data_IF_655094422927
#
_entry.id   IF_655094422927
#
_cell.length_a   1.000
_cell.length_b   1.000
_cell.length_c   1.000
_cell.angle_alpha   90.00
_cell.angle_beta   90.00
_cell.angle_gamma   90.00
#
_symmetry.space_group_name_H-M   'P 1'
#
loop_
_entity.id
_entity.type
_entity.pdbx_description
1 polymer ?
#
# COMPACT_ATOMS: atom_id res chain seq x y z
N UNK A 1 11.20 -5.48 0.55
CA UNK A 1 10.56 -4.98 -0.66
C UNK A 1 10.74 -6.07 -1.44
N UNK A 2 9.83 -6.95 -1.66
CA UNK A 2 9.50 -8.20 -2.25
C UNK A 2 9.49 -8.02 -3.48
N UNK A 3 9.49 -9.00 -4.32
CA UNK A 3 9.55 -8.98 -5.87
C UNK A 3 8.32 -8.64 -6.74
N UNK A 4 6.71 -9.03 -6.06
CA UNK A 4 5.69 -8.72 -5.81
C UNK A 4 5.20 -7.17 -5.54
N UNK A 5 5.89 -6.45 -5.04
CA UNK A 5 5.68 -4.73 -4.95
C UNK A 5 6.62 -4.64 -6.37
N UNK A 6 8.11 -4.86 -6.44
CA UNK A 6 8.58 -4.13 -7.62
C UNK A 6 7.63 -4.67 -8.72
N UNK A 7 7.37 -5.62 -9.19
CA UNK A 7 6.22 -5.93 -10.29
C UNK A 7 5.11 -4.85 -10.48
N UNK A 8 4.38 -4.74 -9.22
CA UNK A 8 3.32 -3.55 -9.50
C UNK A 8 3.95 -2.26 -9.18
N UNK A 9 5.02 -2.19 -8.73
CA UNK A 9 5.86 -0.98 -9.15
C UNK A 9 5.69 -0.83 -10.90
N UNK A 10 6.77 -1.88 -11.37
CA UNK A 10 6.92 -1.55 -13.04
C UNK A 10 5.37 -1.51 -14.00
N UNK A 11 4.35 -1.97 -13.28
CA UNK A 11 2.82 -1.83 -13.55
C UNK A 11 2.27 -0.97 -13.42
N UNK A 12 2.56 -0.05 -12.23
CA UNK A 12 1.88 1.26 -12.17
C UNK A 12 2.23 2.39 -12.82
N UNK A 13 3.79 1.85 -13.67
CA UNK A 13 4.20 2.59 -14.73
C UNK A 13 4.03 2.19 -16.39
N UNK A 14 3.26 1.30 -16.48
CA UNK A 14 2.82 1.13 -17.96
C UNK A 14 1.71 1.43 -18.17
N UNK A 15 1.93 1.45 -19.87
CA UNK A 15 0.50 2.34 -20.37
C UNK A 15 -0.74 1.36 -19.97
N UNK A 16 -0.62 0.50 -19.45
CA UNK A 16 -1.73 -0.52 -19.28
C UNK A 16 -2.33 0.08 -17.66
N UNK A 17 -1.72 0.48 -17.08
CA UNK A 17 -2.22 0.88 -15.73
C UNK A 17 -3.30 2.16 -16.17
N UNK A 18 -4.46 2.21 -15.32
CA UNK A 18 -5.59 2.87 -14.92
C UNK A 18 -5.34 3.57 -13.64
N UNK A 19 -5.52 4.64 -13.85
CA UNK A 19 -5.22 5.57 -12.46
C UNK A 19 -7.07 5.08 -12.39
N UNK A 20 -7.00 5.21 -10.86
CA UNK A 20 -8.54 5.27 -10.08
C UNK A 20 -8.90 3.96 -10.67
N UNK A 21 -8.63 3.04 -11.02
CA UNK A 21 -9.29 1.67 -11.30
C UNK A 21 -8.85 0.55 -9.69
N UNK A 22 -7.83 1.04 -9.29
CA UNK A 22 -7.63 0.50 -8.10
C UNK A 22 -6.83 1.66 -7.06
N UNK A 23 -7.04 1.52 -5.30
CA UNK A 23 -6.11 2.30 -4.52
C UNK A 23 -5.25 1.21 -3.98
N UNK A 24 -4.09 1.35 -3.38
CA UNK A 24 -3.51 1.32 -3.01
C UNK A 24 -3.25 1.49 -1.34
N UNK A 25 -3.58 0.70 -0.21
CA UNK A 25 -3.83 0.89 1.29
C UNK A 25 -2.37 0.52 1.88
N UNK A 26 -1.53 0.86 2.37
CA UNK A 26 -0.78 0.90 3.34
C UNK A 26 -1.43 0.50 4.84
N UNK A 27 -0.75 -0.54 5.26
CA UNK A 27 -1.22 -1.46 6.14
C UNK A 27 -0.47 -1.56 7.51
N UNK A 28 -0.87 -0.81 8.69
CA UNK A 28 -0.02 -1.01 9.53
C UNK A 28 -0.33 -1.40 10.88
N UNK A 29 0.49 -2.05 11.91
CA UNK A 29 -0.12 -2.20 13.57
C UNK A 29 0.29 -0.81 13.91
N UNK A 30 -0.59 -0.46 15.23
CA UNK A 30 -0.51 0.79 15.90
C UNK A 30 -0.49 -0.14 17.05
N UNK A 31 0.21 -0.19 18.23
CA UNK A 31 0.35 -1.27 18.95
C UNK A 31 0.02 -2.54 18.44
N UNK A 32 -1.00 -2.99 19.46
CA UNK A 32 -1.82 -4.61 18.12
C UNK A 32 -3.48 -4.10 17.43
N UNK A 33 -3.32 -2.80 16.87
CA UNK A 33 -4.45 -2.49 16.50
C UNK A 33 -4.12 -2.97 14.82
N UNK A 34 -4.90 -3.02 13.85
CA UNK A 34 -4.84 -2.73 12.24
C UNK A 34 -4.65 -1.70 11.79
N UNK A 35 -4.80 -0.58 11.41
CA UNK A 35 -4.85 0.33 10.78
C UNK A 35 -4.53 0.49 9.24
N UNK A 36 -5.09 1.10 8.50
CA UNK A 36 -4.70 1.60 7.48
C UNK A 36 -3.77 3.29 7.45
N UNK A 37 -2.56 3.18 7.44
CA UNK A 37 -2.01 4.53 7.34
C UNK A 37 -1.49 5.16 6.40
N UNK A 38 -1.79 4.61 4.83
CA UNK A 38 -1.63 5.67 3.50
C UNK A 38 -2.35 4.67 3.11
N UNK A 39 -2.90 5.43 2.18
CA UNK A 39 -3.92 5.43 0.60
C UNK A 39 -3.04 6.07 -0.53
N UNK A 40 -3.07 5.67 -1.47
CA UNK A 40 -2.52 6.23 -2.75
C UNK A 40 -2.78 5.57 -3.99
N UNK A 41 -2.94 6.10 -5.40
CA UNK A 41 -3.42 5.62 -6.71
C UNK A 41 -1.86 4.80 -7.61
N UNK A 42 -0.85 4.69 -6.68
CA UNK A 42 0.24 4.04 -7.03
C UNK A 42 0.74 3.25 -5.66
N UNK A 43 1.55 2.28 -5.60
CA UNK A 43 1.91 1.93 -5.09
C UNK A 43 3.20 1.88 -4.30
N UNK A 44 4.08 2.94 -5.09
CA UNK A 44 5.68 3.37 -4.61
C UNK A 44 5.19 4.80 -3.51
N UNK A 45 4.21 5.28 -3.99
CA UNK A 45 3.82 6.86 -3.16
C UNK A 45 3.05 6.30 -1.71
N UNK A 46 2.13 4.83 -2.07
CA UNK A 46 1.64 4.37 -0.83
C UNK A 46 2.74 4.04 0.12
N UNK A 47 3.68 3.02 -0.13
CA UNK A 47 4.84 3.07 0.17
C UNK A 47 5.93 4.24 0.95
N UNK A 48 5.64 5.77 0.22
CA UNK A 48 6.46 6.66 0.96
C UNK A 48 5.87 6.93 1.62
N UNK A 49 4.60 7.18 1.85
CA UNK A 49 3.52 7.83 2.71
C UNK A 49 3.46 7.12 3.76
N UNK A 50 3.11 5.43 4.02
CA UNK A 50 3.77 4.71 4.74
C UNK A 50 4.87 4.80 5.75
N UNK A 51 5.87 5.09 5.03
CA UNK A 51 7.29 5.27 5.56
C UNK A 51 7.34 6.10 6.56
N UNK A 52 6.79 7.65 6.24
CA UNK A 52 7.01 8.55 6.87
C UNK A 52 6.30 8.52 8.18
N UNK A 53 5.27 7.68 8.46
CA UNK A 53 4.33 7.64 9.83
C UNK A 53 5.56 6.60 10.62
N UNK A 54 6.32 5.49 9.51
CA UNK A 54 7.09 4.58 10.68
C UNK A 54 8.54 5.26 11.03
N UNK A 55 8.92 6.25 10.54
CA UNK A 55 9.52 6.97 10.45
C UNK A 55 9.73 8.31 11.85
N UNK A 56 8.11 8.92 11.45
CA UNK A 56 7.48 9.63 12.70
C UNK A 56 7.21 8.85 14.53
N UNK A 57 6.86 8.11 14.29
CA UNK A 57 6.32 6.92 15.47
C UNK A 57 6.73 5.67 15.04
N UNK A 58 7.87 5.30 16.35
CA UNK A 58 8.12 3.92 16.31
C UNK A 58 7.43 2.55 17.26
N UNK A 59 5.85 3.39 17.16
CA UNK A 59 5.36 2.34 17.61
C UNK A 59 4.20 1.90 16.47
N UNK A 60 4.27 3.02 15.31
CA UNK A 60 3.69 2.08 14.42
C UNK A 60 5.03 1.28 13.28
N UNK A 61 4.22 -0.05 12.96
CA UNK A 61 4.47 -0.92 11.54
C UNK A 61 4.14 -1.23 10.77
N UNK A 62 4.53 -0.80 9.94
CA UNK A 62 4.17 -0.77 8.32
C UNK A 62 4.38 -2.35 8.26
N UNK A 63 2.95 -3.23 7.91
CA UNK A 63 3.22 -4.53 7.38
C UNK A 63 3.40 -4.95 6.25
N UNK A 64 2.17 -4.76 5.66
CA UNK A 64 1.57 -4.97 3.94
C UNK A 64 0.75 -4.16 3.58
N UNK A 65 0.40 -3.94 1.79
CA UNK A 65 0.18 -2.91 1.38
C UNK A 65 -1.42 -3.75 0.75
N UNK A 66 -2.73 -3.58 0.37
CA UNK A 66 -3.94 -4.24 -0.05
C UNK A 66 -4.29 -2.92 -1.18
N UNK A 67 -4.27 -4.04 -2.28
CA UNK A 67 -4.74 -3.42 -3.64
C UNK A 67 -6.34 -3.85 -3.46
N UNK A 68 -6.98 -2.89 -3.66
CA UNK A 68 -8.48 -2.74 -3.46
C UNK A 68 -9.19 -1.76 -4.36
N UNK A 69 -10.01 -2.69 -5.79
CA UNK A 69 -10.97 -2.03 -6.44
C UNK A 69 -11.94 -0.82 -6.01
N UNK A 70 -11.30 0.22 -6.72
CA UNK A 70 -12.44 1.24 -6.36
C UNK A 70 -13.64 0.95 -6.18
N UNK A 71 -14.36 1.10 -5.14
CA UNK A 71 -15.75 0.71 -4.71
C UNK A 71 -16.41 -0.50 -3.95
N UNK A 72 -15.12 -1.16 -3.81
CA UNK A 72 -14.85 -2.96 -3.30
C UNK A 72 -14.73 -2.22 -1.59
N UNK A 73 -15.09 -3.31 -0.65
CA UNK A 73 -14.88 -3.16 0.88
C UNK A 73 -14.15 -4.47 0.88
N UNK A 74 -13.13 -5.13 -0.02
CA UNK A 74 -12.25 -6.25 0.40
C UNK A 74 -10.53 -6.14 -0.72
N UNK A 75 -10.01 -6.51 0.07
CA UNK A 75 -8.58 -6.15 -0.66
C UNK A 75 -8.88 -7.40 -1.91
N UNK A 76 -8.24 -6.93 -3.30
CA UNK A 76 -8.32 -7.84 -4.29
C UNK A 76 -6.88 -8.46 -4.33
N UNK A 77 -5.66 -8.12 -3.77
CA UNK A 77 -4.69 -8.57 -3.78
C UNK A 77 -3.56 -7.74 -2.33
N UNK A 78 -3.18 -8.60 -1.90
CA UNK A 78 -2.05 -8.41 -0.88
C UNK A 78 -0.47 -8.36 -0.85
N UNK A 79 -0.10 -7.52 -0.72
CA UNK A 79 1.51 -7.19 -1.11
C UNK A 79 1.66 -6.84 0.36
N UNK A 80 3.37 -8.30 1.03
CA UNK A 80 3.77 -8.34 1.85
C UNK A 80 5.35 -7.53 1.86
N UNK A 81 5.79 -6.70 2.93
CA UNK A 81 6.85 -5.83 2.90
C UNK A 81 8.37 -6.93 2.96
#
# INVERSE_FOLDING_TARGET
MTEEIKQEMIYNFSKDFKLGEYIYMGMGLVGEHRVCISVAYKIDYCIKKANQFVEADPNVKFTHINKVKVGETSATQKFEL
#
